data_IF_541162188825
#
_entry.id   IF_541162188825
#
_cell.length_a   1.000
_cell.length_b   1.000
_cell.length_c   1.000
_cell.angle_alpha   90.00
_cell.angle_beta   90.00
_cell.angle_gamma   90.00
#
_symmetry.space_group_name_H-M   'P 1'
#
loop_
_entity.id
_entity.type
_entity.pdbx_description
1 polymer ?
#
# COMPACT_ATOMS: atom_id res chain seq x y z
N UNK A 1 22.83 -38.15 63.40
CA UNK A 1 23.12 -38.20 61.65
C UNK A 1 22.27 -37.09 60.83
N UNK A 2 23.53 -35.88 60.47
CA UNK A 2 22.79 -34.92 59.96
C UNK A 2 24.12 -34.32 58.85
N UNK A 3 25.25 -35.08 58.75
CA UNK A 3 26.17 -34.48 58.11
C UNK A 3 26.77 -34.99 56.65
N UNK A 4 25.99 -35.97 56.48
CA UNK A 4 26.51 -36.59 55.03
C UNK A 4 25.30 -36.37 53.72
N UNK A 5 24.46 -35.25 54.55
CA UNK A 5 23.57 -34.83 52.85
C UNK A 5 24.06 -33.63 52.47
N UNK A 6 24.90 -33.09 53.02
CA UNK A 6 25.28 -31.75 52.17
C UNK A 6 26.59 -31.43 51.52
N UNK A 7 27.01 -32.60 51.39
CA UNK A 7 28.34 -32.96 50.26
C UNK A 7 27.63 -33.43 49.02
N UNK A 8 26.39 -33.85 49.30
CA UNK A 8 26.19 -34.56 47.75
C UNK A 8 25.12 -33.20 47.32
N UNK A 9 24.84 -32.29 47.64
CA UNK A 9 24.17 -31.28 46.75
C UNK A 9 25.20 -29.92 46.12
N UNK A 10 26.58 -30.03 46.62
CA UNK A 10 27.58 -29.64 45.71
C UNK A 10 27.99 -29.81 44.93
N UNK A 11 28.33 -31.19 44.20
CA UNK A 11 28.46 -31.59 42.99
C UNK A 11 27.44 -31.19 41.92
N UNK A 12 25.96 -31.04 42.42
CA UNK A 12 25.46 -31.25 40.77
C UNK A 12 24.77 -29.54 40.80
N UNK A 13 25.74 -28.71 40.63
CA UNK A 13 25.90 -27.14 40.53
C UNK A 13 26.71 -26.92 39.30
N UNK A 14 27.41 -27.51 38.14
CA UNK A 14 28.13 -27.61 37.29
C UNK A 14 27.82 -28.19 35.51
N UNK A 15 26.20 -28.63 35.77
CA UNK A 15 26.45 -29.29 34.53
C UNK A 15 24.63 -28.61 34.10
N UNK A 16 24.40 -27.38 34.53
CA UNK A 16 23.18 -26.35 33.69
C UNK A 16 23.98 -25.41 32.77
N UNK A 17 24.68 -25.59 31.00
CA UNK A 17 24.81 -25.07 30.40
C UNK A 17 23.48 -24.48 29.78
N UNK A 18 22.95 -23.75 30.12
CA UNK A 18 21.94 -23.25 29.61
C UNK A 18 22.24 -23.06 28.06
N UNK A 19 21.38 -23.86 27.40
CA UNK A 19 21.74 -23.34 25.52
C UNK A 19 21.76 -21.91 25.29
N UNK A 20 22.61 -21.00 24.90
CA UNK A 20 22.49 -20.09 24.46
C UNK A 20 21.56 -20.22 23.33
N UNK A 21 20.14 -20.05 23.18
CA UNK A 21 19.46 -19.72 21.90
C UNK A 21 20.23 -18.44 21.15
N UNK A 22 20.78 -19.04 20.57
CA UNK A 22 21.13 -18.10 19.30
C UNK A 22 19.86 -16.99 18.58
N UNK A 23 19.55 -15.49 18.53
CA UNK A 23 18.38 -14.98 18.77
C UNK A 23 18.16 -15.64 16.95
N UNK A 24 16.70 -15.96 17.27
CA UNK A 24 16.67 -16.59 15.53
C UNK A 24 16.50 -15.12 14.82
N UNK A 25 17.68 -15.18 13.74
CA UNK A 25 17.37 -14.49 12.94
C UNK A 25 16.01 -13.78 12.67
N UNK A 26 15.65 -12.37 13.10
CA UNK A 26 14.31 -12.47 12.57
C UNK A 26 14.50 -12.15 10.60
N UNK A 27 14.43 -12.78 10.15
CA UNK A 27 13.70 -12.94 8.67
C UNK A 27 13.21 -11.73 8.60
N UNK A 28 14.07 -10.61 7.86
CA UNK A 28 13.21 -9.51 7.08
C UNK A 28 12.27 -10.19 6.61
N UNK A 29 10.85 -9.87 6.61
CA UNK A 29 9.92 -9.95 6.10
C UNK A 29 10.47 -9.38 4.81
N UNK A 30 10.07 -9.58 3.86
CA UNK A 30 10.82 -8.86 2.55
C UNK A 30 9.08 -7.88 2.46
N UNK A 31 9.55 -6.82 2.08
CA UNK A 31 8.71 -5.31 2.56
C UNK A 31 7.53 -5.80 1.23
N UNK A 32 6.31 -6.47 2.55
CA UNK A 32 5.03 -6.91 2.00
C UNK A 32 5.05 -5.62 0.86
N UNK A 33 4.43 -5.57 -0.13
CA UNK A 33 4.36 -4.81 -1.83
C UNK A 33 2.84 -3.91 -0.54
N UNK A 34 3.56 -2.11 -1.22
CA UNK A 34 2.18 -1.42 -0.58
C UNK A 34 0.92 -1.85 -0.78
N UNK A 35 -0.16 -1.48 0.11
CA UNK A 35 -1.16 -2.59 0.28
C UNK A 35 -1.95 -1.09 -0.62
N UNK A 36 -2.32 -1.08 -2.07
CA UNK A 36 -2.68 0.02 -2.29
C UNK A 36 -4.62 0.35 -1.92
N UNK A 37 -4.91 -0.63 -1.14
CA UNK A 37 -6.51 -0.73 0.18
C UNK A 37 -7.19 -1.23 -0.80
N UNK A 38 -6.91 -1.60 -2.69
CA UNK A 38 -7.97 -1.96 -3.51
C UNK A 38 -7.84 -4.06 -2.71
N UNK A 39 -9.33 -4.23 -2.83
CA UNK A 39 -9.59 -5.68 -2.52
C UNK A 39 -9.80 -6.90 -3.61
N UNK A 40 -8.73 -6.26 -4.64
CA UNK A 40 -8.60 -7.16 -5.85
C UNK A 40 -6.75 -6.70 -6.10
N UNK A 41 -5.87 -5.72 -5.34
CA UNK A 41 -4.98 -5.64 -5.59
C UNK A 41 -4.09 -6.80 -5.70
N UNK A 42 -4.25 -7.85 -5.25
CA UNK A 42 -3.29 -8.99 -5.48
C UNK A 42 -3.56 -9.66 -6.77
N UNK A 43 -4.92 -9.30 -7.27
CA UNK A 43 -5.29 -10.17 -8.52
C UNK A 43 -4.45 -9.02 -9.78
N UNK A 44 -4.52 -7.97 -9.72
CA UNK A 44 -4.20 -7.01 -10.22
C UNK A 44 -2.41 -6.98 -10.69
N UNK A 45 -1.64 -7.51 -9.25
CA UNK A 45 -0.66 -7.54 -9.40
C UNK A 45 0.21 -9.18 -9.70
N UNK A 46 -0.65 -10.03 -9.72
CA UNK A 46 -0.54 -11.65 -10.33
C UNK A 46 -0.69 -11.36 -12.30
N UNK A 47 -2.10 -10.46 -12.10
CA UNK A 47 -1.70 -10.13 -13.75
C UNK A 47 -0.29 -8.76 -14.40
N UNK A 48 -0.19 -8.19 -13.86
CA UNK A 48 0.53 -7.73 -14.03
C UNK A 48 2.20 -8.47 -13.82
N UNK A 49 2.25 -9.51 -13.09
CA UNK A 49 3.76 -10.31 -12.80
C UNK A 49 3.70 -10.99 -14.29
N UNK A 50 2.58 -11.88 -14.27
CA UNK A 50 2.48 -12.48 -15.52
C UNK A 50 2.74 -11.84 -16.97
N UNK A 51 2.51 -10.80 -17.16
CA UNK A 51 2.13 -9.65 -18.17
C UNK A 51 4.07 -9.76 -18.59
N UNK A 52 4.47 -8.77 -17.42
CA UNK A 52 5.81 -8.67 -17.46
C UNK A 52 7.09 -9.91 -18.37
N UNK A 53 6.16 -11.26 -17.97
CA UNK A 53 7.52 -12.58 -18.33
C UNK A 53 7.51 -12.11 -19.65
N UNK A 54 6.43 -11.53 -20.77
CA UNK A 54 6.55 -11.47 -21.84
C UNK A 54 7.55 -10.20 -22.30
N UNK A 55 8.62 -10.57 -23.05
CA UNK A 55 9.10 -9.49 -23.05
C UNK A 55 8.85 -8.24 -24.30
N UNK A 56 7.58 -9.01 -25.19
CA UNK A 56 7.58 -7.32 -26.18
C UNK A 56 6.18 -6.71 -25.67
N UNK A 57 5.70 -7.43 -24.05
CA UNK A 57 4.71 -6.94 -23.76
C UNK A 57 5.00 -5.97 -22.61
N UNK A 58 6.62 -6.28 -22.02
CA UNK A 58 7.13 -5.74 -21.01
C UNK A 58 7.83 -4.47 -21.81
N UNK A 59 8.11 -4.16 -22.96
CA UNK A 59 8.75 -3.16 -23.39
C UNK A 59 7.34 -2.05 -23.68
N UNK A 60 6.83 -2.50 -24.37
CA UNK A 60 5.68 -1.87 -24.52
C UNK A 60 4.82 -0.95 -22.80
N UNK A 61 5.20 -1.58 -22.00
CA UNK A 61 4.51 -1.63 -20.56
C UNK A 61 5.55 -0.30 -19.78
N UNK A 62 6.96 -0.21 -20.02
CA UNK A 62 7.87 0.58 -19.93
C UNK A 62 7.95 1.70 -20.94
N UNK A 63 7.50 1.63 -21.84
CA UNK A 63 7.20 2.44 -23.00
C UNK A 63 6.17 3.64 -22.98
N UNK A 64 5.32 3.24 -22.52
CA UNK A 64 3.71 3.78 -22.45
C UNK A 64 3.83 5.19 -21.34
N UNK A 65 3.15 5.96 -21.53
CA UNK A 65 2.47 7.02 -20.79
C UNK A 65 1.55 6.42 -19.88
N UNK A 66 1.46 7.35 -18.59
CA UNK A 66 0.24 7.19 -17.16
C UNK A 66 -1.33 7.51 -18.28
N UNK A 67 -1.32 8.14 -19.91
CA UNK A 67 -2.52 8.47 -20.35
C UNK A 67 -2.94 7.41 -21.34
N UNK A 68 -1.64 6.72 -21.59
CA UNK A 68 -1.95 5.49 -22.88
C UNK A 68 -2.23 4.73 -21.84
N UNK A 69 -2.01 4.54 -20.90
CA UNK A 69 -2.43 2.75 -19.87
C UNK A 69 -3.74 2.76 -19.57
N UNK A 70 -3.95 4.25 -19.21
CA UNK A 70 -5.69 4.86 -18.47
C UNK A 70 -6.31 4.61 -19.77
N UNK A 71 -6.30 4.95 -20.88
CA UNK A 71 -6.90 5.31 -22.11
C UNK A 71 -7.20 3.66 -22.88
N UNK A 72 -6.70 2.41 -22.56
CA UNK A 72 -6.84 1.21 -22.86
C UNK A 72 -5.71 0.77 -23.95
N UNK A 73 -4.74 1.61 -24.68
CA UNK A 73 -4.06 1.14 -25.58
C UNK A 73 -3.34 -0.15 -25.48
N UNK A 74 -2.97 -0.28 -24.31
CA UNK A 74 -1.77 -1.10 -23.73
C UNK A 74 -2.97 -2.45 -23.92
N UNK A 75 -4.20 -2.01 -23.47
CA UNK A 75 -5.01 -3.73 -23.61
C UNK A 75 -5.01 -4.11 -25.14
N UNK A 76 -4.81 -3.32 -26.65
CA UNK A 76 -4.76 -3.54 -27.46
C UNK A 76 -3.66 -4.97 -28.07
N UNK A 77 -2.76 -4.53 -27.09
CA UNK A 77 -1.00 -5.34 -27.11
C UNK A 77 -1.55 -6.71 -26.40
N UNK A 78 -2.31 -6.92 -25.77
CA UNK A 78 -2.68 -8.05 -25.73
C UNK A 78 -2.73 -9.56 -26.03
N UNK A 79 -3.41 -8.95 -27.34
CA UNK A 79 -3.13 -9.92 -28.91
C UNK A 79 -2.13 -10.52 -29.23
N UNK A 80 -1.02 -10.31 -29.18
CA UNK A 80 0.25 -9.93 -29.21
C UNK A 80 1.05 -10.82 -28.51
N UNK A 81 0.63 -10.97 -27.10
CA UNK A 81 1.02 -12.09 -26.18
C UNK A 81 1.13 -13.25 -26.50
N UNK A 82 2.14 -14.24 -26.04
CA UNK A 82 2.22 -15.54 -26.20
C UNK A 82 1.28 -16.40 -25.38
N UNK A 83 1.08 -17.86 -26.16
CA UNK A 83 -0.40 -18.32 -25.76
C UNK A 83 0.64 -18.93 -23.98
N UNK A 84 1.35 -19.19 -23.99
CA UNK A 84 1.92 -19.39 -22.42
C UNK A 84 0.74 -18.15 -21.05
N UNK A 85 1.51 -17.19 -21.72
CA UNK A 85 1.12 -15.83 -20.72
C UNK A 85 -0.53 -15.98 -20.95
N UNK A 86 -1.00 -16.00 -21.91
CA UNK A 86 -2.76 -16.15 -22.18
C UNK A 86 -3.26 -17.49 -21.77
N UNK A 87 -2.80 -18.48 -21.51
CA UNK A 87 -3.12 -20.05 -20.34
C UNK A 87 -3.12 -19.50 -19.06
N UNK A 88 -2.39 -18.27 -18.90
CA UNK A 88 -2.00 -17.73 -17.46
C UNK A 88 -3.20 -16.93 -16.99
N UNK A 89 -3.26 -16.39 -17.93
CA UNK A 89 -4.04 -15.40 -17.48
C UNK A 89 -5.81 -15.38 -17.16
N UNK A 90 -6.06 -16.40 -18.38
CA UNK A 90 -7.08 -16.97 -18.43
C UNK A 90 -7.56 -18.14 -17.00
N UNK A 91 -6.49 -18.39 -16.52
CA UNK A 91 -6.59 -19.38 -14.59
C UNK A 91 -6.58 -17.97 -13.71
N UNK A 92 -5.62 -17.25 -14.11
CA UNK A 92 -5.85 -16.38 -12.84
C UNK A 92 -7.63 -15.42 -13.17
N UNK A 93 -7.84 -15.24 -13.86
CA UNK A 93 -9.19 -14.70 -14.18
C UNK A 93 -10.34 -15.75 -13.65
N UNK A 94 -10.30 -17.07 -13.90
CA UNK A 94 -11.10 -18.14 -13.10
C UNK A 94 -11.02 -18.44 -12.14
N UNK A 95 -9.50 -17.82 -11.02
CA UNK A 95 -9.39 -18.33 -10.19
C UNK A 95 -9.92 -16.86 -9.34
N UNK A 96 -10.05 -15.69 -9.34
CA UNK A 96 -9.81 -14.51 -9.20
C UNK A 96 -11.92 -14.72 -9.49
N UNK A 97 -12.21 -15.00 -10.75
CA UNK A 97 -13.94 -15.05 -10.52
C UNK A 97 -14.38 -16.34 -9.47
N UNK A 98 -13.82 -17.35 -9.16
CA UNK A 98 -13.98 -18.54 -8.44
C UNK A 98 -14.04 -17.38 -6.65
N UNK A 99 -13.13 -17.01 -6.66
CA UNK A 99 -12.81 -16.03 -5.28
C UNK A 99 -14.32 -15.15 -5.06
N UNK A 100 -14.81 -14.68 -6.36
CA UNK A 100 -15.38 -13.16 -6.31
C UNK A 100 -16.58 -14.28 -5.49
N UNK A 101 -16.99 -15.19 -6.44
CA UNK A 101 -18.61 -15.76 -6.39
C UNK A 101 -18.44 -16.70 -4.85
N UNK A 102 -17.23 -17.27 -4.04
CA UNK A 102 -17.17 -17.47 -2.64
C UNK A 102 -17.61 -16.45 -2.08
N UNK A 103 -17.15 -15.27 -1.89
CA UNK A 103 -17.09 -14.54 -1.11
C UNK A 103 -18.87 -13.69 -1.53
N UNK A 104 -19.22 -13.63 -2.53
CA UNK A 104 -20.69 -13.40 -3.26
C UNK A 104 -21.47 -14.01 -1.94
N UNK A 105 -21.39 -15.56 -1.68
CA UNK A 105 -22.05 -16.42 -1.74
C UNK A 105 -21.75 -16.25 0.23
N UNK A 106 -21.18 -16.37 0.95
CA UNK A 106 -20.88 -15.89 1.94
C UNK A 106 -21.22 -14.89 2.68
N UNK A 107 -21.28 -13.45 1.94
CA UNK A 107 -21.41 -12.38 2.34
C UNK A 107 -23.67 -12.93 2.47
N UNK A 108 -23.90 -13.48 1.10
CA UNK A 108 -25.48 -13.91 0.92
C UNK A 108 -25.97 -14.45 2.38
N UNK A 109 -25.62 -15.77 2.36
CA UNK A 109 -25.95 -16.38 3.50
C UNK A 109 -25.85 -15.86 5.18
N UNK A 110 -24.22 -14.81 5.46
CA UNK A 110 -24.62 -14.37 6.57
C UNK A 110 -25.54 -13.34 6.77
N UNK A 111 -25.72 -12.71 5.33
CA UNK A 111 -27.12 -11.77 5.39
C UNK A 111 -28.18 -12.02 5.62
N UNK A 112 -28.51 -13.30 5.08
CA UNK A 112 -29.65 -14.02 5.23
C UNK A 112 -30.32 -14.62 6.83
N UNK A 113 -28.67 -15.04 7.33
CA UNK A 113 -29.36 -15.52 9.30
C UNK A 113 -29.44 -14.18 10.17
N UNK A 114 -29.27 -13.67 9.40
CA UNK A 114 -29.25 -11.91 10.38
C UNK A 114 -30.85 -11.09 9.72
N UNK A 115 -31.44 -11.60 8.80
CA UNK A 115 -32.74 -11.36 8.48
C UNK A 115 -32.51 -9.56 8.05
N UNK A 116 -31.15 -9.35 7.80
CA UNK A 116 -30.96 -7.85 6.87
C UNK A 116 -30.85 -7.70 5.30
N UNK A 117 -31.69 -6.78 4.79
CA UNK A 117 -32.40 -6.38 3.32
C UNK A 117 -30.46 -6.49 2.50
N UNK A 118 -30.21 -7.07 1.32
CA UNK A 118 -29.03 -7.39 0.86
C UNK A 118 -28.82 -6.13 -0.20
N UNK A 119 -28.08 -5.34 0.24
CA UNK A 119 -27.57 -4.45 -0.75
C UNK A 119 -26.67 -4.88 -2.19
N UNK A 120 -27.76 -5.23 -3.18
CA UNK A 120 -27.43 -6.13 -4.12
C UNK A 120 -26.48 -5.04 -5.20
N UNK A 121 -26.23 -3.71 -5.33
CA UNK A 121 -25.85 -2.59 -5.69
C UNK A 121 -24.25 -2.75 -5.34
N UNK A 122 -23.83 -2.91 -3.97
CA UNK A 122 -23.08 -2.87 -3.36
C UNK A 122 -22.07 -4.59 -3.37
N UNK A 123 -22.99 -5.27 -3.79
CA UNK A 123 -22.22 -6.66 -4.23
C UNK A 123 -21.83 -6.63 -5.59
N UNK A 124 -22.32 -6.10 -6.93
CA UNK A 124 -21.91 -5.98 -7.93
C UNK A 124 -20.86 -4.98 -7.92
N UNK A 125 -20.65 -4.17 -7.45
CA UNK A 125 -19.65 -3.59 -7.31
C UNK A 125 -17.76 -3.72 -7.36
N UNK A 126 -18.10 -5.47 -6.37
CA UNK A 126 -16.98 -6.27 -6.69
C UNK A 126 -16.72 -6.76 -7.98
N UNK A 127 -17.54 -6.71 -8.59
CA UNK A 127 -17.08 -7.29 -10.55
C UNK A 127 -16.96 -6.12 -11.21
N UNK A 128 -17.03 -5.06 -10.71
CA UNK A 128 -16.68 -3.93 -11.86
C UNK A 128 -15.32 -4.28 -12.89
N UNK A 129 -13.86 -4.71 -11.97
CA UNK A 129 -12.97 -4.83 -12.76
C UNK A 129 -12.75 -5.60 -13.82
N UNK A 130 -13.65 -6.75 -14.19
CA UNK A 130 -13.86 -7.86 -14.34
C UNK A 130 -15.26 -7.87 -15.58
N UNK A 131 -15.15 -8.52 -17.07
CA UNK A 131 -15.95 -8.23 -18.29
C UNK A 131 -17.22 -9.80 -17.43
N UNK A 132 -18.63 -9.31 -17.31
CA UNK A 132 -19.48 -10.18 -16.62
C UNK A 132 -19.92 -11.07 -17.76
N UNK A 133 -19.37 -10.46 -19.41
CA UNK A 133 -20.05 -11.21 -20.57
C UNK A 133 -19.20 -12.43 -20.90
N UNK A 134 -17.79 -12.20 -20.65
CA UNK A 134 -16.55 -13.52 -20.15
C UNK A 134 -16.21 -13.64 -18.98
N UNK A 135 -16.46 -15.09 -18.72
CA UNK A 135 -15.87 -15.58 -17.31
C UNK A 135 -14.53 -16.15 -17.40
N UNK A 136 -14.12 -16.86 -18.25
CA UNK A 136 -13.46 -18.21 -18.50
C UNK A 136 -12.32 -17.53 -19.45
N UNK A 137 -12.08 -16.76 -20.06
CA UNK A 137 -11.06 -15.86 -20.80
C UNK A 137 -10.69 -14.78 -20.64
N UNK A 138 -9.52 -14.33 -20.35
CA UNK A 138 -9.16 -13.14 -20.11
C UNK A 138 -8.57 -12.33 -21.31
N UNK A 139 -9.37 -11.39 -21.57
CA UNK A 139 -9.54 -10.78 -22.55
C UNK A 139 -8.80 -9.00 -22.83
N UNK A 140 -8.48 -8.38 -23.88
CA UNK A 140 -8.00 -7.11 -23.88
C UNK A 140 -9.06 -6.21 -22.81
N UNK A 141 -10.17 -6.46 -23.04
CA UNK A 141 -11.30 -5.82 -22.32
C UNK A 141 -11.13 -5.52 -21.03
N UNK A 142 -11.08 -6.83 -20.81
CA UNK A 142 -10.42 -7.11 -18.83
C UNK A 142 -9.65 -6.65 -18.43
N UNK A 143 -8.59 -6.66 -19.34
CA UNK A 143 -7.17 -6.11 -19.06
C UNK A 143 -7.47 -4.35 -18.67
N UNK A 144 -8.20 -3.71 -19.83
CA UNK A 144 -9.05 -2.50 -19.87
C UNK A 144 -9.64 -2.20 -18.69
N UNK A 145 -10.51 -3.06 -18.26
CA UNK A 145 -11.60 -2.68 -17.09
C UNK A 145 -10.42 -2.50 -15.56
N UNK A 146 -10.01 -3.56 -15.34
CA UNK A 146 -8.86 -3.87 -14.76
C UNK A 146 -7.86 -2.86 -14.14
N UNK A 147 -7.84 -1.88 -14.96
CA UNK A 147 -7.06 -0.70 -14.88
C UNK A 147 -7.38 0.09 -14.72
N UNK A 148 -8.49 0.60 -15.36
CA UNK A 148 -9.57 1.15 -15.22
C UNK A 148 -9.95 1.45 -14.05
N UNK A 149 -10.48 0.52 -13.95
CA UNK A 149 -10.97 0.68 -11.98
C UNK A 149 -10.33 0.58 -11.23
N UNK A 150 -8.90 0.19 -10.89
CA UNK A 150 -8.21 0.25 -10.29
C UNK A 150 -7.40 2.00 -10.42
N UNK A 151 -7.68 2.65 -11.56
CA UNK A 151 -6.72 3.93 -11.49
C UNK A 151 -8.11 4.61 -10.60
N UNK A 152 -9.69 4.57 -11.28
CA UNK A 152 -10.65 5.57 -10.60
C UNK A 152 -10.65 4.83 -9.09
N UNK A 153 -10.93 3.55 -8.50
CA UNK A 153 -10.91 3.36 -7.07
C UNK A 153 -9.91 4.17 -6.21
N UNK A 154 -8.41 3.89 -6.92
CA UNK A 154 -7.17 4.71 -6.38
C UNK A 154 -7.68 6.64 -5.84
N UNK A 155 -7.59 6.82 -7.44
CA UNK A 155 -8.41 8.11 -7.48
C UNK A 155 -9.95 8.77 -6.27
N UNK A 156 -10.34 7.54 -6.15
CA UNK A 156 -11.69 8.30 -5.60
C UNK A 156 -11.55 8.12 -3.97
N UNK A 157 -10.43 6.96 -3.76
CA UNK A 157 -9.57 7.30 -2.13
C UNK A 157 -9.03 7.80 -1.75
N UNK A 158 -8.24 8.88 -3.10
CA UNK A 158 -7.20 10.04 -2.48
C UNK A 158 -8.41 11.04 -2.96
N UNK A 159 -9.23 10.96 -3.24
CA UNK A 159 -10.64 12.15 -3.18
C UNK A 159 -11.75 12.13 -1.77
N UNK A 160 -11.75 10.71 -1.51
CA UNK A 160 -12.84 11.12 -0.31
C UNK A 160 -11.52 11.42 0.90
N UNK A 161 -10.82 10.80 1.24
CA UNK A 161 -9.82 11.86 2.47
C UNK A 161 -9.68 13.16 2.61
N UNK A 162 -9.49 13.46 1.26
CA UNK A 162 -9.64 14.71 0.87
C UNK A 162 -10.44 15.55 1.17
N UNK A 163 -11.87 15.30 0.79
CA UNK A 163 -12.82 15.79 1.31
C UNK A 163 -12.91 15.99 3.03
N UNK A 164 -12.92 14.35 3.35
CA UNK A 164 -12.77 14.22 4.69
C UNK A 164 -12.17 15.76 5.80
N UNK A 165 -11.04 15.46 4.85
CA UNK A 165 -10.05 16.33 5.51
C UNK A 165 -10.97 17.89 5.43
N UNK A 166 -11.04 17.90 4.25
CA UNK A 166 -11.68 19.45 4.10
C UNK A 166 -12.60 19.92 5.09
N UNK A 167 -13.95 18.69 5.46
CA UNK A 167 -14.63 18.69 6.23
C UNK A 167 -14.62 19.18 7.78
N UNK A 168 -13.27 18.18 8.52
CA UNK A 168 -12.73 18.23 9.69
C UNK A 168 -12.45 19.59 9.45
N UNK A 169 -11.18 19.96 8.81
CA UNK A 169 -10.63 21.65 8.75
C UNK A 169 -12.09 22.65 8.81
N UNK A 170 -12.97 22.34 8.09
CA UNK A 170 -14.11 23.47 8.23
C UNK A 170 -14.87 23.15 9.54
N UNK A 171 -14.55 22.02 10.02
CA UNK A 171 -15.62 21.47 11.47
C UNK A 171 -14.60 22.76 12.76
N UNK A 172 -13.46 22.20 12.41
CA UNK A 172 -12.94 22.31 13.41
C UNK A 172 -12.22 24.10 13.34
N UNK A 173 -12.53 24.53 12.53
CA UNK A 173 -12.41 26.07 12.52
C UNK A 173 -13.43 26.69 12.70
N UNK A 174 -15.00 26.29 12.32
CA UNK A 174 -15.90 26.82 13.09
C UNK A 174 -16.18 26.66 14.66
N UNK A 175 -15.98 25.35 15.02
CA UNK A 175 -15.82 25.22 16.55
C UNK A 175 -14.86 26.35 17.36
N UNK A 176 -13.92 26.56 16.77
CA UNK A 176 -12.80 27.79 16.77
C UNK A 176 -13.57 28.70 17.18
N UNK A 177 -14.25 29.08 16.02
CA UNK A 177 -14.66 30.86 15.89
C UNK A 177 -16.00 30.78 16.76
N UNK A 178 -16.51 29.66 16.99
CA UNK A 178 -17.63 29.91 18.39
C UNK A 178 -17.15 29.86 20.14
N UNK A 179 -16.05 29.13 19.87
CA UNK A 179 -15.30 29.34 21.02
C UNK A 179 -14.72 30.76 21.48
N UNK A 180 -14.36 31.34 20.22
CA UNK A 180 -13.44 32.60 20.65
C UNK A 180 -14.78 34.16 20.62
N UNK A 181 -16.12 33.79 20.11
CA UNK A 181 -16.81 34.20 20.07
C UNK A 181 -17.49 34.06 21.64
N UNK A 182 -17.77 32.96 22.30
CA UNK A 182 -17.60 33.15 23.65
C UNK A 182 -16.96 33.55 24.70
N UNK A 183 -15.15 33.98 24.60
CA UNK A 183 -14.47 34.37 25.52
C UNK A 183 -14.94 36.06 25.27
N UNK A 184 -14.52 36.57 26.43
CA UNK A 184 -14.01 38.26 26.80
C UNK A 184 -12.84 38.71 25.76
N UNK A 185 -13.20 40.12 25.42
CA UNK A 185 -12.22 40.77 24.49
C UNK A 185 -10.82 40.54 25.08
N UNK A 186 -10.23 40.40 26.16
CA UNK A 186 -8.66 40.23 26.36
C UNK A 186 -8.17 38.75 26.21
N UNK A 187 -9.17 38.26 26.64
CA UNK A 187 -9.17 36.18 26.42
C UNK A 187 -9.07 35.79 24.90
N UNK A 188 -9.92 36.56 24.19
CA UNK A 188 -9.63 36.37 22.65
C UNK A 188 -8.47 36.97 22.23
N UNK A 189 -8.06 37.70 22.43
CA UNK A 189 -6.79 38.43 22.09
C UNK A 189 -5.52 37.55 22.41
N UNK A 190 -5.39 36.92 23.63
CA UNK A 190 -4.12 35.88 24.23
C UNK A 190 -4.58 34.75 22.99
N UNK A 191 -6.06 34.46 23.13
CA UNK A 191 -5.88 33.13 22.02
C UNK A 191 -5.67 33.19 20.75
N UNK A 192 -6.14 33.89 20.33
CA UNK A 192 -5.73 34.82 18.93
C UNK A 192 -4.12 34.65 18.64
N UNK A 193 -3.28 35.63 19.74
CA UNK A 193 -1.91 35.42 19.79
C UNK A 193 -1.02 33.97 19.73
N UNK A 194 -1.65 33.85 20.35
CA UNK A 194 -1.09 32.04 20.80
C UNK A 194 -1.81 31.00 19.23
N UNK A 195 -2.54 31.34 18.60
CA UNK A 195 -3.38 30.66 17.71
C UNK A 195 -2.18 31.05 16.47
N UNK A 196 -1.96 32.43 16.11
CA UNK A 196 -0.64 33.15 15.01
C UNK A 196 0.30 32.02 15.42
N UNK A 197 1.05 32.11 16.74
CA UNK A 197 2.51 31.79 17.04
C UNK A 197 2.66 30.04 16.80
N UNK A 198 1.11 29.12 16.82
CA UNK A 198 1.33 27.83 16.61
C UNK A 198 1.06 27.74 14.78
N UNK A 199 0.41 28.65 14.62
CA UNK A 199 0.38 29.07 12.38
C UNK A 199 2.14 29.18 12.26
N UNK A 200 2.84 29.83 13.03
CA UNK A 200 4.19 30.11 12.67
C UNK A 200 5.11 29.49 12.51
N UNK A 201 4.84 28.24 14.09
CA UNK A 201 5.82 27.18 14.40
C UNK A 201 5.47 26.31 13.32
N UNK A 202 3.96 26.31 12.89
CA UNK A 202 4.15 25.24 12.24
C UNK A 202 3.96 25.27 10.58
N UNK A 203 4.43 26.68 9.81
CA UNK A 203 5.17 27.25 9.08
C UNK A 203 6.53 27.09 8.70
N UNK A 204 7.34 27.40 9.85
CA UNK A 204 8.42 27.38 10.37
C UNK A 204 9.40 25.85 10.02
N UNK A 205 8.64 24.55 10.36
CA UNK A 205 9.22 23.34 10.45
C UNK A 205 9.99 23.23 8.37
N UNK A 206 10.89 22.43 9.06
CA UNK A 206 11.62 22.54 7.76
C UNK A 206 11.14 21.18 6.63
N UNK A 207 11.12 21.68 5.35
CA UNK A 207 10.57 20.37 4.49
C UNK A 207 10.54 19.06 4.35
N UNK A 208 9.74 18.84 4.95
CA UNK A 208 10.31 16.88 5.04
C UNK A 208 9.68 16.42 3.99
N UNK A 209 11.00 15.70 3.03
CA UNK A 209 10.44 15.11 2.04
C UNK A 209 10.27 14.02 2.02
N UNK A 210 9.15 13.47 0.98
CA UNK A 210 8.30 12.62 1.22
C UNK A 210 8.89 11.25 0.83
N UNK A 211 9.00 10.12 1.86
CA UNK A 211 9.12 8.77 1.61
C UNK A 211 9.61 7.97 -0.06
N UNK A 212 10.70 7.94 -0.31
CA UNK A 212 11.09 7.22 -1.69
C UNK A 212 11.56 8.35 -2.42
N UNK A 213 11.09 9.68 -2.03
CA UNK A 213 11.08 10.94 -3.10
C UNK A 213 12.69 11.39 -3.71
N UNK A 214 12.58 11.66 -4.85
CA UNK A 214 14.27 12.00 -5.58
C UNK A 214 14.68 12.84 -4.61
N UNK A 215 13.99 14.27 -3.89
CA UNK A 215 15.10 15.02 -3.55
C UNK A 215 14.85 14.63 -1.77
N UNK A 216 14.21 13.53 -1.66
CA UNK A 216 14.87 12.61 0.03
C UNK A 216 16.07 11.78 -0.17
N UNK A 217 16.19 11.44 -1.48
CA UNK A 217 17.64 10.41 -2.20
C UNK A 217 18.52 11.15 -2.48
N UNK A 218 18.34 12.65 -2.67
CA UNK A 218 19.30 13.69 -2.63
C UNK A 218 19.69 13.85 -1.91
N UNK A 219 19.15 14.23 -1.02
CA UNK A 219 19.60 14.65 0.73
C UNK A 219 20.49 13.38 1.63
N UNK A 220 20.24 11.98 1.38
CA UNK A 220 20.77 11.02 1.56
C UNK A 220 22.26 10.98 1.01
N UNK A 221 22.15 11.10 -0.12
CA UNK A 221 23.40 11.82 -0.95
C UNK A 221 24.10 13.11 -1.14
N UNK A 222 23.98 13.95 -0.37
CA UNK A 222 24.07 15.24 -0.10
C UNK A 222 25.00 14.72 1.76
N UNK A 223 23.92 14.17 2.63
CA UNK A 223 24.27 14.00 3.55
C UNK A 223 25.15 13.28 4.30
N UNK A 224 24.63 11.38 3.98
CA UNK A 224 25.23 10.49 4.20
C UNK A 224 26.88 10.36 3.54
N UNK A 225 26.47 10.93 2.20
CA UNK A 225 27.48 10.20 1.17
C UNK A 225 28.95 11.65 0.77
N UNK A 226 28.59 12.50 1.35
CA UNK A 226 28.97 14.29 0.84
C UNK A 226 29.52 14.36 -0.73
N UNK A 227 28.53 13.42 -1.09
CA UNK A 227 28.42 14.06 -2.58
C UNK A 227 27.87 15.27 -3.46
N UNK A 228 28.14 16.08 -4.53
CA UNK A 228 26.96 17.07 -4.47
C UNK A 228 25.61 16.18 -5.29
N UNK A 229 24.62 17.53 -4.76
CA UNK A 229 23.47 17.07 -4.81
C UNK A 229 22.58 17.54 -6.84
N UNK A 230 23.83 18.42 -7.31
CA UNK A 230 23.99 18.50 -8.60
C UNK A 230 24.01 17.11 -9.48
N UNK A 231 24.98 16.27 -8.70
CA UNK A 231 25.39 15.38 -9.45
C UNK A 231 24.88 13.99 -8.98
N UNK A 232 23.96 14.03 -8.59
CA UNK A 232 22.79 12.89 -8.22
C UNK A 232 22.40 12.15 -9.68
N UNK A 233 22.91 10.58 -9.45
CA UNK A 233 22.65 9.81 -10.32
C UNK A 233 22.13 8.44 -9.60
N UNK A 234 20.52 8.07 -9.60
CA UNK A 234 20.18 7.46 -8.68
C UNK A 234 20.73 5.54 -8.74
N UNK A 235 21.53 5.82 -10.42
CA UNK A 235 21.79 4.48 -10.62
C UNK A 235 23.35 4.36 -9.52
N UNK A 236 23.75 5.27 -9.18
CA UNK A 236 25.40 5.37 -8.13
C UNK A 236 24.86 5.60 -7.16
N UNK A 237 24.17 5.88 -6.49
CA UNK A 237 23.19 6.00 -5.20
C UNK A 237 23.21 4.73 -4.86
N UNK A 238 22.05 4.01 -5.92
CA UNK A 238 21.96 2.52 -5.47
C UNK A 238 22.90 1.59 -5.55
N UNK A 239 24.20 1.89 -6.44
CA UNK A 239 25.57 0.85 -6.47
C UNK A 239 26.23 1.18 -5.14
N UNK A 240 25.88 1.93 -3.84
CA UNK A 240 26.42 2.89 -3.32
C UNK A 240 25.83 2.38 -1.83
N UNK A 241 24.92 2.48 -1.67
CA UNK A 241 23.76 1.70 -0.50
C UNK A 241 23.40 0.49 -0.34
N UNK A 242 23.19 0.01 -2.05
CA UNK A 242 22.72 -1.55 -2.29
C UNK A 242 23.71 -2.39 -2.22
N UNK A 243 24.05 -3.21 -1.80
CA UNK A 243 24.74 -4.33 -1.34
C UNK A 243 23.72 -5.53 -2.25
N UNK A 244 24.08 -5.17 -3.75
CA UNK A 244 23.73 -6.18 -4.82
C UNK A 244 24.94 -7.94 -4.58
N UNK A 245 24.39 -8.10 -3.37
CA UNK A 245 25.32 -9.58 -4.33
C UNK A 245 24.20 -10.34 -4.29
N UNK A 246 24.43 -10.11 -5.91
CA UNK A 246 23.27 -11.68 -6.50
C UNK A 246 24.42 -12.68 -6.32
#
# INVERSE_FOLDING_TARGET
MHLSWFMAITLLGLAICVPIERPKEKQEAAPEPPDTGLYYHRYLQEVINVLETDGHFREKLQAANAEDIKSGKLSKELDFVGHSVRTKLDELKRQEVSRLRMLLKAKMDATMEQDVQVDHLALLKQFEHLDSQNQHTFEARDLELLIKTATKDLENYDAAHHEEFKRYEMMKEHERREYLKSLDEEKRREEEAHFEELKKKHKEHPKVNVPGSRDQLKEVWQETDGLDPNEFNPKTFFKLHGDYRI
#
